data_IF_617275318840
#
_entry.id   IF_617275318840
#
_cell.length_a   1.000
_cell.length_b   1.000
_cell.length_c   1.000
_cell.angle_alpha   90.00
_cell.angle_beta   90.00
_cell.angle_gamma   90.00
#
_symmetry.space_group_name_H-M   'P 1'
#
loop_
_entity.id
_entity.type
_entity.pdbx_description
1 polymer ?
#
# COMPACT_ATOMS: atom_id res chain seq x y z
N UNK A 1 6.28 -3.88 -15.53
CA UNK A 1 7.27 -4.58 -14.73
C UNK A 1 7.32 -3.94 -13.31
N UNK A 2 8.07 -2.38 -13.09
CA UNK A 2 8.71 -1.81 -12.01
C UNK A 2 7.56 -1.48 -11.06
N UNK A 3 6.49 -1.41 -11.13
CA UNK A 3 5.52 -1.10 -9.82
C UNK A 3 5.47 -2.03 -8.71
N UNK A 4 5.96 -3.35 -8.88
CA UNK A 4 6.09 -4.69 -7.77
C UNK A 4 7.84 -4.09 -7.32
N UNK A 5 8.59 -3.56 -7.58
CA UNK A 5 10.03 -3.30 -7.56
C UNK A 5 9.80 -2.54 -6.22
N UNK A 6 9.30 -1.60 -5.84
CA UNK A 6 9.16 -0.82 -5.08
C UNK A 6 8.70 -0.96 -3.69
N UNK A 7 8.24 -2.24 -3.55
CA UNK A 7 7.24 -2.75 -2.24
C UNK A 7 7.98 -3.93 -2.26
N UNK A 8 8.63 -4.67 -2.96
CA UNK A 8 9.39 -5.81 -3.12
C UNK A 8 10.67 -5.86 -2.40
N UNK A 9 11.49 -4.66 -2.15
CA UNK A 9 12.30 -4.33 -1.44
C UNK A 9 13.23 -4.11 0.12
N UNK A 10 11.98 -3.40 0.15
CA UNK A 10 11.97 -2.74 1.63
C UNK A 10 10.14 -2.27 2.31
N UNK A 11 10.15 -3.29 3.48
CA UNK A 11 9.30 -3.42 4.34
C UNK A 11 8.92 -1.71 5.32
N UNK A 12 9.68 -0.94 4.94
CA UNK A 12 10.07 0.35 5.59
C UNK A 12 9.17 1.33 4.54
N UNK A 13 8.84 0.95 3.56
CA UNK A 13 7.53 1.68 2.72
C UNK A 13 6.49 1.14 2.63
N UNK A 14 5.96 0.34 3.61
CA UNK A 14 4.66 -0.42 3.69
C UNK A 14 4.02 -0.17 4.72
N UNK A 15 2.81 -0.42 5.23
CA UNK A 15 1.97 0.18 6.71
C UNK A 15 1.18 -1.74 6.26
N UNK A 16 1.31 -2.46 7.34
CA UNK A 16 0.16 -3.71 7.27
C UNK A 16 -0.80 -3.71 8.06
N UNK A 17 -2.24 -4.00 7.67
CA UNK A 17 -3.15 -4.38 8.71
C UNK A 17 -3.74 -5.26 8.20
N UNK A 18 -5.04 -5.69 9.52
CA UNK A 18 -5.73 -6.88 9.25
C UNK A 18 -6.93 -6.22 8.12
N UNK A 19 -6.97 -7.67 6.61
CA UNK A 19 -7.85 -6.96 5.82
C UNK A 19 -9.02 -6.61 6.01
N UNK A 20 -10.34 -6.47 5.14
CA UNK A 20 -11.36 -6.15 5.52
C UNK A 20 -12.44 -7.36 5.27
N UNK A 21 -11.92 -8.30 4.18
CA UNK A 21 -12.63 -9.41 3.93
C UNK A 21 -11.84 -10.71 4.25
N UNK A 22 -11.78 -11.11 5.16
CA UNK A 22 -10.66 -12.14 5.87
C UNK A 22 -11.25 -13.67 4.70
N UNK A 23 -10.84 -13.85 3.58
CA UNK A 23 -11.05 -14.86 2.85
C UNK A 23 -9.02 -15.03 2.80
N UNK A 24 -9.26 -16.78 3.35
CA UNK A 24 -7.57 -17.61 3.15
C UNK A 24 -6.45 -16.65 2.76
N UNK A 25 -7.19 -16.00 1.36
CA UNK A 25 -6.02 -15.38 0.15
C UNK A 25 -5.53 -13.91 0.62
N UNK A 26 -6.62 -13.13 1.40
CA UNK A 26 -6.42 -12.12 1.69
C UNK A 26 -7.02 -11.35 2.52
N UNK A 27 -5.60 -12.03 3.67
CA UNK A 27 -5.77 -11.90 5.38
C UNK A 27 -5.64 -10.52 5.78
N UNK A 28 -3.93 -10.24 4.93
CA UNK A 28 -3.26 -8.97 5.29
C UNK A 28 -3.63 -8.38 4.26
N UNK A 29 -3.94 -7.15 4.81
CA UNK A 29 -3.83 -5.37 3.88
C UNK A 29 -2.30 -5.26 4.02
N UNK A 30 -2.02 -4.28 3.00
CA UNK A 30 -0.96 -3.31 3.07
C UNK A 30 -1.26 -2.18 2.35
N UNK A 31 -0.95 -0.67 2.77
CA UNK A 31 -0.73 0.46 2.29
C UNK A 31 0.55 1.15 2.43
N UNK A 32 0.69 2.07 1.61
CA UNK A 32 1.99 2.81 1.26
C UNK A 32 2.23 3.41 2.54
N UNK A 33 3.41 4.13 3.45
CA UNK A 33 3.79 5.17 4.41
C UNK A 33 3.27 6.30 3.85
N UNK A 34 2.54 7.84 4.77
CA UNK A 34 2.12 8.70 4.05
C UNK A 34 3.38 9.74 4.72
N UNK A 35 4.59 9.24 5.22
CA UNK A 35 5.34 9.93 5.51
C UNK A 35 6.66 9.62 4.87
N UNK A 36 7.02 8.83 4.32
CA UNK A 36 8.43 8.83 3.40
C UNK A 36 8.01 7.52 2.99
N UNK A 37 8.11 7.47 1.42
CA UNK A 37 8.81 6.27 0.59
C UNK A 37 10.02 5.86 -0.22
N UNK A 38 10.83 5.16 -0.08
CA UNK A 38 11.88 5.14 -1.00
C UNK A 38 11.85 4.05 -1.98
N UNK A 39 12.65 4.82 -3.42
CA UNK A 39 12.24 4.51 -4.52
C UNK A 39 14.01 3.54 -4.84
N UNK A 40 13.98 1.97 -4.87
CA UNK A 40 15.49 2.06 -5.41
C UNK A 40 15.40 1.46 -6.86
N UNK A 41 16.80 1.45 -7.03
CA UNK A 41 17.41 0.94 -8.25
C UNK A 41 17.60 2.53 -9.70
N UNK A 42 17.70 3.72 -9.14
CA UNK A 42 17.75 4.94 -9.57
C UNK A 42 19.07 4.93 -10.19
N UNK A 43 19.56 4.74 -11.15
CA UNK A 43 21.27 4.64 -11.93
C UNK A 43 20.80 6.44 -12.50
N UNK A 44 22.44 7.21 -12.26
CA UNK A 44 23.22 7.95 -12.55
C UNK A 44 24.16 7.75 -13.36
N UNK A 45 23.76 8.38 -14.61
CA UNK A 45 25.11 8.56 -15.80
C UNK A 45 26.22 9.28 -15.45
N UNK A 46 27.10 8.92 -15.76
CA UNK A 46 28.65 9.87 -15.67
C UNK A 46 27.98 11.57 -16.41
N UNK A 47 26.77 11.82 -16.78
CA UNK A 47 26.40 13.15 -17.03
C UNK A 47 25.26 13.82 -15.25
N UNK A 48 25.91 12.93 -14.25
CA UNK A 48 25.29 13.21 -13.08
C UNK A 48 23.51 13.29 -13.19
N UNK A 49 22.82 12.90 -14.32
CA UNK A 49 21.49 13.08 -14.26
C UNK A 49 21.09 11.20 -13.95
N UNK A 50 19.98 11.50 -13.84
CA UNK A 50 18.74 10.49 -14.06
C UNK A 50 19.32 9.74 -15.46
N UNK A 51 18.88 8.47 -15.47
CA UNK A 51 18.60 7.91 -16.90
C UNK A 51 16.99 8.21 -17.43
N UNK A 52 17.05 7.89 -18.96
CA UNK A 52 16.04 7.91 -19.42
C UNK A 52 14.34 7.25 -19.08
N UNK A 53 14.91 5.95 -18.05
CA UNK A 53 14.12 5.13 -17.61
C UNK A 53 13.53 5.22 -16.45
N UNK A 54 14.24 5.57 -15.35
CA UNK A 54 14.18 6.40 -14.25
C UNK A 54 13.34 8.08 -14.53
N UNK A 55 13.53 9.01 -15.24
CA UNK A 55 13.00 10.00 -15.76
C UNK A 55 11.32 9.74 -15.74
N UNK A 56 11.17 8.25 -16.95
CA UNK A 56 9.97 8.16 -17.45
C UNK A 56 9.32 7.44 -16.32
N UNK A 57 9.58 6.76 -15.52
CA UNK A 57 9.00 6.14 -13.98
C UNK A 57 9.19 7.52 -13.08
N UNK A 58 9.70 8.50 -13.12
CA UNK A 58 9.44 9.81 -11.89
C UNK A 58 8.06 10.46 -13.07
N UNK A 59 8.37 10.44 -13.95
CA UNK A 59 7.20 11.33 -14.86
C UNK A 59 5.71 10.36 -14.58
N UNK A 60 5.21 9.30 -14.66
CA UNK A 60 4.13 8.21 -14.05
C UNK A 60 4.13 8.70 -13.16
N UNK A 61 4.61 9.03 -11.98
CA UNK A 61 4.83 9.01 -10.65
C UNK A 61 3.84 10.62 -10.34
N UNK A 62 4.46 11.66 -10.97
CA UNK A 62 4.13 13.04 -10.97
C UNK A 62 2.81 13.43 -11.82
N UNK A 63 2.83 12.85 -12.95
CA UNK A 63 0.83 12.43 -13.75
C UNK A 63 -0.22 11.45 -12.44
N UNK A 64 0.85 11.00 -11.77
CA UNK A 64 -0.68 10.39 -10.74
C UNK A 64 -1.30 10.85 -9.44
N UNK A 65 -0.12 12.02 -8.97
CA UNK A 65 0.02 12.59 -8.31
C UNK A 65 -0.45 14.30 -8.80
N UNK A 66 -0.44 14.29 -9.68
CA UNK A 66 -1.19 15.79 -10.26
C UNK A 66 -2.47 15.68 -10.54
N UNK A 67 -3.01 13.96 -11.05
CA UNK A 67 -4.49 13.90 -11.03
C UNK A 67 -5.05 13.82 -9.88
N UNK A 68 -4.39 12.88 -9.06
CA UNK A 68 -4.84 12.96 -7.42
C UNK A 68 -4.90 14.15 -7.36
N UNK A 69 -4.23 15.57 -6.89
CA UNK A 69 -4.71 16.88 -6.70
C UNK A 69 -5.48 17.34 -7.43
N UNK A 70 -6.55 16.92 -8.34
CA UNK A 70 -7.26 17.49 -9.70
C UNK A 70 -7.11 18.46 -10.22
N UNK A 71 -5.30 18.07 -10.35
CA UNK A 71 -5.09 19.34 -11.87
C UNK A 71 -5.24 19.03 -13.05
N UNK A 72 -5.00 19.94 -13.61
CA UNK A 72 -5.43 19.98 -15.16
C UNK A 72 -4.15 20.73 -15.96
N UNK A 73 -4.00 20.24 -17.10
CA UNK A 73 -2.62 20.17 -18.39
C UNK A 73 -1.73 20.32 -17.48
N UNK A 74 -0.52 21.26 -17.90
CA UNK A 74 0.66 21.27 -17.77
C UNK A 74 1.16 21.19 -16.28
N UNK A 75 1.99 20.48 -16.12
CA UNK A 75 3.01 20.61 -14.43
C UNK A 75 4.00 19.93 -14.49
N UNK A 76 5.03 20.89 -13.55
CA UNK A 76 6.32 20.51 -12.87
C UNK A 76 6.35 19.60 -11.92
N UNK A 77 7.22 18.70 -11.93
CA UNK A 77 7.04 17.34 -10.90
C UNK A 77 8.57 16.69 -10.65
N UNK A 78 9.16 16.02 -10.24
CA UNK A 78 10.15 15.63 -9.94
C UNK A 78 11.24 15.22 -10.76
N UNK A 79 10.30 15.11 -12.18
CA UNK A 79 11.48 15.21 -13.34
C UNK A 79 11.85 16.52 -13.67
N UNK A 80 11.45 17.11 -13.68
CA UNK A 80 11.65 18.89 -13.90
C UNK A 80 12.66 19.17 -12.54
N UNK A 81 12.19 18.63 -11.14
CA UNK A 81 12.81 19.04 -9.95
C UNK A 81 14.33 18.45 -9.87
N UNK A 82 14.54 16.94 -10.70
CA UNK A 82 16.18 16.14 -10.56
C UNK A 82 16.70 16.82 -11.60
N UNK A 83 16.06 17.56 -13.28
CA UNK A 83 16.68 18.17 -13.51
C UNK A 83 17.68 19.67 -13.51
N UNK A 84 16.60 19.77 -12.89
CA UNK A 84 17.23 21.81 -12.11
C UNK A 84 17.99 21.84 -10.83
N UNK A 85 18.06 20.13 -10.40
CA UNK A 85 19.09 20.42 -9.12
C UNK A 85 20.23 19.53 -9.47
N UNK A 86 21.13 19.76 -8.86
CA UNK A 86 22.66 18.72 -8.23
C UNK A 86 21.75 17.67 -7.33
N UNK A 87 21.06 16.83 -7.59
CA UNK A 87 20.64 15.76 -7.10
C UNK A 87 21.56 14.56 -6.11
N UNK A 88 22.90 15.00 -6.86
CA UNK A 88 24.20 13.77 -6.69
C UNK A 88 24.36 14.16 -5.04
N UNK A 89 24.20 15.54 -4.44
CA UNK A 89 24.72 15.85 -3.45
C UNK A 89 24.19 15.35 -2.39
N UNK A 90 23.19 14.47 -2.09
CA UNK A 90 22.35 14.22 -1.20
C UNK A 90 21.94 15.04 -0.31
N UNK A 91 21.61 16.77 -0.81
CA UNK A 91 20.62 17.51 -0.30
C UNK A 91 19.15 17.26 -0.07
N UNK A 92 18.85 17.73 0.50
CA UNK A 92 17.01 18.15 0.38
C UNK A 92 16.44 18.96 -0.56
N UNK A 93 15.53 18.38 -1.18
CA UNK A 93 15.00 19.06 -2.62
C UNK A 93 13.51 19.45 -2.68
N UNK A 94 13.16 19.87 -3.30
CA UNK A 94 11.42 20.43 -3.56
C UNK A 94 10.75 19.99 -5.32
N UNK A 95 10.15 19.54 -5.19
CA UNK A 95 9.16 19.60 -6.49
C UNK A 95 7.55 19.89 -5.85
N UNK A 96 6.81 20.00 -7.00
CA UNK A 96 5.64 19.95 -6.80
C UNK A 96 4.69 19.47 -6.16
N UNK A 97 4.86 18.26 -5.84
CA UNK A 97 4.06 17.15 -4.61
C UNK A 97 5.02 16.73 -4.02
N UNK A 98 6.03 16.59 -4.00
CA UNK A 98 7.33 15.69 -2.57
C UNK A 98 8.78 16.79 -2.39
N UNK A 99 9.34 16.51 -0.98
CA UNK A 99 10.22 16.83 -0.90
C UNK A 99 11.04 15.80 -1.39
N UNK A 100 12.21 15.48 -1.75
CA UNK A 100 13.50 14.57 -2.12
C UNK A 100 14.52 14.64 -1.79
N UNK A 101 14.87 13.55 -1.67
CA UNK A 101 16.92 13.08 -1.41
C UNK A 101 17.32 12.14 -2.17
N UNK A 102 18.14 12.40 -2.71
CA UNK A 102 19.17 10.78 -3.69
C UNK A 102 19.82 11.06 -3.32
N UNK A 103 20.26 9.16 -2.47
CA UNK A 103 21.70 8.86 -2.20
C UNK A 103 22.09 7.78 -3.02
N UNK A 104 23.17 8.72 -3.55
CA UNK A 104 24.10 8.28 -4.50
C UNK A 104 24.46 6.78 -4.42
N UNK A 105 25.24 6.70 -3.11
CA UNK A 105 25.52 5.37 -2.68
C UNK A 105 24.70 3.94 -2.76
N UNK A 106 23.64 3.99 -2.36
CA UNK A 106 22.36 2.72 -2.28
C UNK A 106 21.77 3.40 -3.23
N UNK A 107 21.65 4.44 -4.39
CA UNK A 107 20.97 4.08 -5.37
C UNK A 107 19.70 4.54 -5.38
N UNK A 108 18.89 5.17 -4.14
CA UNK A 108 17.70 5.35 -4.02
C UNK A 108 17.47 6.52 -3.57
N UNK A 109 15.76 6.90 -4.37
CA UNK A 109 14.92 8.26 -4.54
C UNK A 109 14.24 7.90 -3.09
N UNK A 110 14.35 8.86 -1.79
CA UNK A 110 13.47 8.85 -1.31
C UNK A 110 12.73 9.90 -0.87
N UNK A 111 11.32 10.09 -1.21
CA UNK A 111 10.41 10.78 -1.40
C UNK A 111 9.75 11.10 -0.16
N UNK A 112 9.25 12.35 0.20
CA UNK A 112 8.63 12.92 1.10
C UNK A 112 7.53 13.49 0.83
N UNK A 113 5.88 13.09 0.97
CA UNK A 113 4.83 13.60 0.14
C UNK A 113 4.54 14.62 1.46
N UNK A 114 4.11 16.06 0.28
CA UNK A 114 3.64 17.25 0.94
C UNK A 114 2.26 17.03 1.29
N UNK A 115 1.31 16.19 0.90
CA UNK A 115 0.05 16.05 1.21
C UNK A 115 -0.13 14.65 1.87
N UNK A 116 -0.53 14.68 2.95
CA UNK A 116 -1.31 13.02 3.43
C UNK A 116 -2.28 12.89 2.99
N UNK A 117 -3.63 14.15 2.57
CA UNK A 117 -4.50 13.19 1.75
C UNK A 117 -4.46 12.66 0.62
N UNK A 118 -3.68 13.44 -0.36
CA UNK A 118 -3.36 12.55 -1.54
C UNK A 118 -3.03 11.34 -1.46
N UNK A 119 -1.89 11.09 -0.72
CA UNK A 119 -1.46 9.64 0.01
C UNK A 119 -2.62 9.04 1.10
N UNK A 120 -3.84 9.15 1.17
CA UNK A 120 -4.75 8.51 2.00
C UNK A 120 -5.68 8.21 -0.01
N UNK A 121 -5.78 8.98 -0.40
CA UNK A 121 -6.61 8.42 -1.66
C UNK A 121 -5.85 7.90 -2.54
N UNK A 122 -4.64 7.60 -2.59
CA UNK A 122 -4.15 6.37 -3.25
C UNK A 122 -3.91 5.69 -2.63
N UNK A 123 -3.87 5.48 -1.44
CA UNK A 123 -4.25 4.40 -0.55
C UNK A 123 -5.23 3.00 -0.21
N UNK A 124 -5.79 4.16 -0.47
CA UNK A 124 -7.73 4.14 -0.68
C UNK A 124 -8.06 3.40 -1.72
N UNK A 125 -7.49 4.18 -3.23
CA UNK A 125 -7.79 3.35 -4.14
C UNK A 125 -7.31 2.16 -4.11
N UNK A 126 -5.86 2.32 -4.19
CA UNK A 126 -5.16 0.61 -3.77
C UNK A 126 -5.83 -0.60 -3.26
N UNK A 127 -6.17 -0.10 -2.62
CA UNK A 127 -6.87 -1.20 -1.19
C UNK A 127 -8.28 -1.40 -1.75
N UNK A 128 -8.70 -0.64 -2.27
CA UNK A 128 -10.29 -0.72 -2.70
C UNK A 128 -9.97 -1.80 -4.06
N UNK A 129 -8.83 -1.80 -5.00
CA UNK A 129 -8.84 -2.67 -6.02
C UNK A 129 -8.41 -3.85 -6.16
N UNK A 130 -7.69 -3.99 -4.90
CA UNK A 130 -7.03 -5.10 -3.97
C UNK A 130 -7.63 -5.90 -3.08
N UNK A 131 -8.91 -5.19 -2.81
CA UNK A 131 -9.83 -6.12 -1.92
C UNK A 131 -9.33 -5.94 -0.77
N UNK A 132 -8.60 -5.24 -0.09
CA UNK A 132 -7.81 -5.09 1.31
C UNK A 132 -9.20 -4.11 2.28
N UNK A 133 -9.65 -2.93 1.40
CA UNK A 133 -10.72 -2.11 1.91
C UNK A 133 -11.79 -2.51 1.62
N UNK A 134 -12.86 -2.00 2.33
CA UNK A 134 -14.06 -1.94 1.92
C UNK A 134 -14.39 -1.27 0.51
N UNK A 135 -15.49 -1.38 -0.29
CA UNK A 135 -16.03 -0.29 -1.21
C UNK A 135 -16.18 0.90 -0.61
N UNK A 136 -16.67 1.01 0.72
CA UNK A 136 -16.81 2.33 1.43
C UNK A 136 -16.27 1.84 2.70
N UNK A 137 -15.32 3.25 3.44
CA UNK A 137 -15.16 2.46 5.08
C UNK A 137 -16.19 3.15 5.76
N UNK A 138 -17.07 3.59 5.64
CA UNK A 138 -18.77 3.46 6.55
C UNK A 138 -19.08 1.77 6.99
N UNK A 139 -18.77 1.36 5.43
CA UNK A 139 -18.67 -0.62 6.11
C UNK A 139 -17.92 -1.12 7.15
N UNK A 140 -16.75 -0.47 7.24
CA UNK A 140 -15.88 -0.72 8.57
C UNK A 140 -15.86 -0.57 9.55
N UNK A 141 -15.76 -1.16 10.66
CA UNK A 141 -16.20 -0.97 12.25
C UNK A 141 -15.10 -0.40 12.24
N UNK A 142 -15.49 0.19 13.91
CA UNK A 142 -14.44 1.33 14.35
C UNK A 142 -13.44 0.98 14.95
N UNK A 143 -12.99 -0.42 15.35
CA UNK A 143 -11.62 -0.96 15.01
C UNK A 143 -10.48 -0.97 14.14
N UNK A 144 -11.39 -1.05 12.87
CA UNK A 144 -10.96 -1.35 11.27
C UNK A 144 -10.43 -0.22 11.20
N UNK A 145 -11.06 0.38 11.46
CA UNK A 145 -10.70 2.51 10.65
C UNK A 145 -9.47 3.03 11.85
N UNK A 146 -9.48 2.65 13.18
CA UNK A 146 -8.38 2.89 14.10
C UNK A 146 -7.50 2.26 13.29
N UNK A 147 -7.62 1.02 13.23
CA UNK A 147 -6.19 0.08 13.20
C UNK A 147 -5.83 0.79 11.63
N UNK A 148 -6.38 1.11 10.59
CA UNK A 148 -5.83 1.84 9.49
C UNK A 148 -5.24 3.38 9.33
N UNK A 149 -5.95 3.96 10.50
CA UNK A 149 -5.27 5.28 10.93
C UNK A 149 -4.19 5.11 11.30
N UNK A 150 -4.08 4.37 12.49
CA UNK A 150 -2.62 4.16 13.58
C UNK A 150 -1.71 3.31 13.06
N UNK A 151 -2.50 2.62 11.73
CA UNK A 151 -1.44 1.38 11.06
C UNK A 151 -0.05 1.93 11.09
N UNK A 152 0.59 3.19 11.06
CA UNK A 152 2.22 3.38 11.14
C UNK A 152 2.65 2.71 12.31
N UNK A 153 2.43 2.62 13.24
CA UNK A 153 2.48 2.85 14.55
C UNK A 153 2.17 0.82 15.04
N UNK A 154 1.16 0.99 14.63
CA UNK A 154 0.85 -0.58 14.77
C UNK A 154 1.72 -1.55 13.91
N UNK A 155 2.11 -1.13 12.60
CA UNK A 155 2.55 -2.21 11.90
C UNK A 155 4.24 -2.33 12.09
N UNK A 156 4.77 -1.12 12.97
CA UNK A 156 6.16 -1.14 13.85
C UNK A 156 5.85 -2.13 14.76
N UNK A 157 4.81 -2.58 15.29
CA UNK A 157 4.84 -3.59 16.47
C UNK A 157 4.67 -5.04 15.94
N UNK A 158 3.59 -5.12 14.56
CA UNK A 158 3.80 -6.22 13.85
C UNK A 158 4.74 -6.74 13.48
N UNK A 159 5.69 -5.97 12.90
CA UNK A 159 6.81 -6.54 12.24
C UNK A 159 8.23 -6.51 13.63
N UNK A 160 7.59 -6.13 14.78
CA UNK A 160 8.64 -5.99 15.95
C UNK A 160 8.04 -7.62 16.80
N UNK A 161 7.01 -8.16 16.99
CA UNK A 161 6.59 -9.24 17.26
C UNK A 161 6.83 -10.43 16.18
N UNK A 162 6.73 -10.14 14.61
CA UNK A 162 7.13 -11.14 13.74
C UNK A 162 8.30 -11.39 13.57
N UNK A 163 9.73 -10.50 13.96
CA UNK A 163 10.74 -10.29 13.87
C UNK A 163 11.39 -10.99 14.98
N UNK A 164 10.53 -11.01 16.61
CA UNK A 164 11.28 -12.26 17.56
C UNK A 164 10.94 -13.44 17.38
N UNK A 165 9.78 -14.12 16.40
CA UNK A 165 9.90 -15.01 15.68
C UNK A 165 10.78 -15.87 14.45
N UNK A 166 11.37 -15.35 14.27
CA UNK A 166 12.01 -15.62 12.88
C UNK A 166 13.18 -16.43 13.11
N UNK A 167 13.17 -17.72 12.20
CA UNK A 167 13.98 -18.29 11.90
C UNK A 167 15.64 -17.27 11.50
N UNK A 168 16.93 -17.67 11.82
CA UNK A 168 17.90 -16.73 11.25
C UNK A 168 18.30 -17.26 9.97
N UNK A 169 17.98 -17.95 9.40
CA UNK A 169 17.91 -18.27 7.90
C UNK A 169 16.64 -17.84 7.19
N UNK A 170 16.28 -17.03 7.74
CA UNK A 170 14.72 -16.94 6.74
C UNK A 170 14.81 -15.07 6.21
N UNK A 171 15.31 -14.45 5.54
CA UNK A 171 15.32 -13.46 4.48
C UNK A 171 13.92 -13.18 4.51
N UNK A 172 13.46 -12.40 6.05
CA UNK A 172 11.95 -12.43 6.11
C UNK A 172 11.58 -10.85 5.20
N UNK A 173 10.78 -10.81 4.25
CA UNK A 173 10.14 -9.32 3.55
C UNK A 173 8.69 -10.13 3.63
N UNK A 174 7.95 -9.60 4.74
CA UNK A 174 6.32 -9.73 4.10
C UNK A 174 6.16 -8.86 3.34
N UNK A 175 6.38 -7.64 2.49
CA UNK A 175 5.92 -6.64 1.90
C UNK A 175 6.34 -7.76 0.33
N UNK A 176 7.12 -8.11 0.58
CA UNK A 176 7.76 -8.55 -0.91
C UNK A 176 6.55 -10.00 -0.90
N UNK A 177 7.07 -10.89 -0.08
CA UNK A 177 5.98 -12.03 0.19
C UNK A 177 4.25 -11.88 -0.30
N UNK A 178 3.71 -11.04 0.38
CA UNK A 178 2.09 -10.65 0.03
C UNK A 178 2.19 -10.04 -1.12
N UNK A 179 2.79 -9.02 -1.77
CA UNK A 179 2.69 -8.77 -3.24
C UNK A 179 2.83 -10.07 -4.14
N UNK A 180 3.54 -10.91 -4.19
CA UNK A 180 3.92 -12.10 -5.20
C UNK A 180 2.40 -13.31 -4.85
N UNK A 181 1.88 -13.21 -3.71
CA UNK A 181 0.95 -13.95 -3.30
C UNK A 181 -0.28 -13.24 -4.15
N UNK A 182 -0.21 -12.06 -4.07
CA UNK A 182 -1.51 -10.98 -4.79
C UNK A 182 -1.66 -11.01 -5.93
N UNK A 183 -0.26 -11.24 -6.61
CA UNK A 183 -0.12 -11.27 -8.29
C UNK A 183 -0.09 -12.41 -8.88
N UNK A 184 -0.75 -13.60 -7.53
CA UNK A 184 -0.63 -15.48 -8.03
C UNK A 184 1.08 -15.58 -8.39
N UNK A 185 1.99 -14.89 -8.38
CA UNK A 185 3.32 -15.70 -8.33
C UNK A 185 3.92 -16.33 -7.14
N UNK A 186 2.92 -16.65 -5.78
CA UNK A 186 3.59 -17.60 -5.12
C UNK A 186 4.01 -18.34 -5.75
N UNK A 187 5.09 -19.40 -5.76
CA UNK A 187 5.75 -20.52 -5.88
C UNK A 187 5.37 -21.46 -4.89
N UNK A 188 5.52 -21.07 -3.50
CA UNK A 188 6.09 -21.71 -2.40
C UNK A 188 4.16 -22.36 -1.99
N UNK A 189 3.81 -23.61 -1.19
CA UNK A 189 3.07 -24.14 -1.07
C UNK A 189 2.83 -23.34 0.59
N UNK A 190 2.39 -22.48 1.21
CA UNK A 190 2.55 -21.74 2.07
C UNK A 190 3.17 -21.13 2.48
N UNK A 191 3.43 -19.39 3.58
CA UNK A 191 3.85 -18.17 3.41
C UNK A 191 4.02 -18.31 4.68
N UNK A 192 5.15 -18.95 5.35
CA UNK A 192 5.14 -18.50 6.46
C UNK A 192 5.76 -17.41 7.41
N UNK A 193 6.18 -16.37 6.75
CA UNK A 193 6.22 -15.34 6.71
C UNK A 193 5.27 -14.37 6.97
N UNK A 194 4.34 -14.51 5.94
CA UNK A 194 3.13 -14.21 6.25
C UNK A 194 2.38 -14.73 7.37
N UNK A 195 2.10 -16.01 7.69
CA UNK A 195 1.91 -16.75 9.25
C UNK A 195 2.40 -15.99 9.81
N UNK A 196 3.59 -15.88 10.47
CA UNK A 196 3.63 -15.15 11.74
C UNK A 196 3.48 -13.50 11.68
N UNK A 197 3.17 -12.65 10.43
CA UNK A 197 2.80 -11.42 10.35
C UNK A 197 0.98 -11.42 10.87
N UNK A 198 0.44 -12.50 9.94
CA UNK A 198 -0.71 -12.39 10.52
C UNK A 198 -1.23 -12.68 12.28
N UNK A 199 -0.29 -13.75 13.10
CA UNK A 199 -0.15 -13.96 14.27
C UNK A 199 0.28 -13.10 15.34
N UNK A 200 1.21 -11.94 14.89
CA UNK A 200 1.65 -11.12 15.66
C UNK A 200 0.60 -9.99 15.49
N UNK A 201 -0.58 -9.36 14.18
CA UNK A 201 -1.34 -8.65 13.91
C UNK A 201 -2.45 -9.18 15.19
N UNK A 202 -2.68 -10.34 14.87
CA UNK A 202 -3.66 -10.69 16.38
C UNK A 202 -3.09 -9.99 17.51
N UNK A 203 -1.89 -10.86 17.93
CA UNK A 203 -1.70 -10.38 19.43
C UNK A 203 -1.66 -8.98 19.55
N UNK A 204 -1.13 -8.06 18.93
CA UNK A 204 -1.17 -6.69 18.71
C UNK A 204 -2.69 -6.14 19.05
N UNK A 205 -3.44 -6.96 18.18
CA UNK A 205 -4.99 -6.64 18.12
C UNK A 205 -5.61 -6.48 19.48
N UNK A 206 -5.59 -7.99 20.01
CA UNK A 206 -5.61 -8.41 21.35
C UNK A 206 -5.34 -7.50 22.46
N UNK A 207 -3.59 -7.11 22.66
CA UNK A 207 -3.34 -6.42 23.46
C UNK A 207 -3.88 -5.12 23.25
N UNK A 208 -4.04 -4.74 22.10
CA UNK A 208 -5.09 -3.50 21.98
C UNK A 208 -6.28 -3.01 22.35
N UNK A 209 -6.88 -4.80 22.45
CA UNK A 209 -8.46 -4.24 22.43
C UNK A 209 -9.32 -4.56 20.96
N UNK A 210 -8.59 -4.79 20.16
CA UNK A 210 -9.16 -3.82 18.48
C UNK A 210 -9.96 -5.71 18.08
N UNK A 211 -11.16 -5.43 17.54
CA UNK A 211 -11.76 -6.01 16.69
C UNK A 211 -12.04 -6.25 15.58
N UNK A 212 -11.34 -5.70 14.60
CA UNK A 212 -11.41 -5.64 12.87
C UNK A 212 -12.26 -6.30 12.44
N UNK A 213 -12.92 -5.78 11.83
CA UNK A 213 -14.42 -6.71 10.69
C UNK A 213 -15.00 -5.61 10.43
N UNK A 214 -16.82 -6.17 9.19
CA UNK A 214 -17.58 -5.57 8.84
C UNK A 214 -18.27 -4.63 10.27
N UNK A 215 -18.71 -3.51 9.43
CA UNK A 215 -19.61 -2.58 10.15
C UNK A 215 -20.24 -3.64 11.46
N UNK A 216 -20.80 -3.36 12.33
CA UNK A 216 -22.02 -4.34 13.17
C UNK A 216 -23.06 -3.36 13.08
N UNK A 217 -23.90 -3.70 11.75
CA UNK A 217 -24.88 -3.78 11.68
C UNK A 217 -25.94 -4.15 12.64
N UNK A 218 -26.25 -3.81 13.76
CA UNK A 218 -27.46 -4.55 14.49
C UNK A 218 -27.57 -5.83 15.10
N UNK A 219 -26.75 -6.18 16.06
CA UNK A 219 -27.42 -7.71 16.54
C UNK A 219 -28.53 -8.89 15.92
N UNK A 220 -27.33 -9.69 15.06
CA UNK A 220 -28.51 -10.85 14.82
C UNK A 220 -27.77 -11.74 15.38
N UNK A 221 -29.14 -12.58 16.16
CA UNK A 221 -28.74 -13.59 16.57
C UNK A 221 -28.62 -14.92 15.40
N UNK A 222 -27.25 -15.92 16.03
CA UNK A 222 -27.04 -16.43 15.16
C UNK A 222 -28.16 -17.79 15.58
N UNK A 223 -29.00 -18.13 14.25
CA UNK A 223 -29.74 -19.11 13.94
C UNK A 223 -29.09 -20.00 13.56
N UNK A 224 -28.58 -20.80 13.36
CA UNK A 224 -27.73 -22.12 11.92
C UNK A 224 -28.75 -22.44 11.26
N UNK A 225 -28.43 -22.31 10.08
CA UNK A 225 -29.04 -22.29 8.79
C UNK A 225 -28.57 -23.60 8.06
N UNK A 226 -29.02 -24.59 8.07
CA UNK A 226 -28.98 -25.88 7.52
C UNK A 226 -28.70 -25.57 5.65
N UNK A 227 -27.95 -26.42 5.23
CA UNK A 227 -27.78 -26.08 3.46
C UNK A 227 -29.06 -26.31 2.77
N UNK A 228 -29.20 -25.61 1.53
CA UNK A 228 -30.26 -25.77 0.33
C UNK A 228 -29.46 -25.10 -0.74
N UNK A 229 -29.45 -25.94 -1.50
CA UNK A 229 -29.26 -25.51 -3.22
C UNK A 229 -29.73 -24.91 -4.14
N UNK A 230 -30.02 -23.70 -4.35
CA UNK A 230 -30.80 -23.11 -5.76
C UNK A 230 -31.43 -21.89 -5.67
N UNK A 231 -30.14 -21.24 -6.22
CA UNK A 231 -30.18 -19.90 -7.29
C UNK A 231 -28.87 -19.40 -7.84
N UNK A 232 -28.54 -20.42 -8.70
CA UNK A 232 -27.58 -19.84 -9.73
C UNK A 232 -28.94 -19.32 -10.96
N UNK A 233 -28.93 -17.94 -10.99
CA UNK A 233 -29.56 -17.42 -12.19
C UNK A 233 -29.25 -15.83 -12.25
N UNK A 234 -28.95 -14.82 -13.41
CA UNK A 234 -29.52 -13.50 -13.67
C UNK A 234 -29.05 -12.83 -12.72
N UNK A 235 -28.30 -11.67 -13.52
CA UNK A 235 -27.89 -10.73 -13.44
C UNK A 235 -27.68 -10.06 -14.27
N UNK A 236 -27.99 -9.02 -15.10
CA UNK A 236 -27.81 -8.62 -16.47
C UNK A 236 -26.10 -7.31 -16.33
N UNK A 237 -25.78 -7.28 -17.56
CA UNK A 237 -24.44 -6.70 -17.80
C UNK A 237 -24.90 -5.38 -18.18
N UNK A 238 -24.78 -4.19 -17.21
CA UNK A 238 -24.98 -2.36 -17.71
C UNK A 238 -23.17 -2.00 -17.17
N UNK A 239 -23.10 -1.58 -18.79
CA UNK A 239 -22.06 -0.51 -18.94
C UNK A 239 -22.80 0.96 -18.64
N UNK A 240 -22.00 1.72 -17.79
CA UNK A 240 -21.94 2.89 -17.32
C UNK A 240 -20.23 3.62 -16.82
N UNK A 241 -19.55 4.82 -17.50
CA UNK A 241 -18.45 5.08 -17.17
C UNK A 241 -17.95 5.19 -15.84
N UNK A 242 -17.31 4.45 -15.35
CA UNK A 242 -16.84 4.78 -13.56
C UNK A 242 -15.96 6.00 -13.32
N UNK A 243 -16.01 7.26 -13.98
CA UNK A 243 -14.96 8.24 -14.46
C UNK A 243 -15.54 9.51 -13.50
N UNK A 244 -16.61 9.75 -12.25
CA UNK A 244 -17.31 10.35 -11.63
C UNK A 244 -17.56 9.74 -10.60
N UNK A 245 -17.32 8.74 -10.00
CA UNK A 245 -17.91 8.31 -8.68
C UNK A 245 -16.25 8.34 -7.78
N UNK A 246 -15.59 8.45 -8.49
CA UNK A 246 -14.13 8.18 -7.94
C UNK A 246 -13.73 9.45 -7.03
N UNK A 247 -14.50 10.34 -7.19
CA UNK A 247 -13.95 12.09 -6.61
C UNK A 247 -15.32 12.14 -5.26
N UNK A 248 -15.77 11.06 -5.28
CA UNK A 248 -16.96 11.78 -4.51
C UNK A 248 -16.39 11.07 -2.77
N UNK A 249 -15.94 10.59 -2.57
CA UNK A 249 -16.23 9.32 -1.31
C UNK A 249 -15.15 9.21 -0.68
#
# INVERSE_FOLDING_TARGET
VRRAHTIERSTDNVVFYKSWKSNQKHRIGMRLRKSRFILPRFRMGFSRSLDYEDERFLADIDKAFHYLHGGVGDFDGLVRATRDNRIETGDRFSSRYFEFRFYRGAQTLHLYPKSVEVMDKLNRFVGKIRQWLPGDMEEANADFIKQYEKGETFSDEYLELSNKSRPSYDRCNPAYKLLREVQGRSKEEGAPELDRLEKAINEVHEKHGLQCGPALTGKAELKAITHQPEAEKARPIADEPEQLLLLAA
#
